data_IF_573266182509
#
_entry.id   IF_573266182509
#
_cell.length_a   1.000
_cell.length_b   1.000
_cell.length_c   1.000
_cell.angle_alpha   90.00
_cell.angle_beta   90.00
_cell.angle_gamma   90.00
#
_symmetry.space_group_name_H-M   'P 1'
#
loop_
_entity.id
_entity.type
_entity.pdbx_description
1 polymer ?
#
# COMPACT_ATOMS: atom_id res chain seq x y z
N UNK A 1 31.70 -10.80 13.19
CA UNK A 1 30.04 -10.68 12.58
C UNK A 1 29.69 -9.59 11.77
N UNK A 2 29.07 -9.88 10.42
CA UNK A 2 29.02 -8.93 9.55
C UNK A 2 27.20 -7.82 9.58
N UNK A 3 27.54 -6.75 9.34
CA UNK A 3 26.85 -6.06 9.80
C UNK A 3 25.26 -6.12 9.08
N UNK A 4 25.08 -6.84 8.20
CA UNK A 4 23.95 -7.96 7.70
C UNK A 4 23.47 -9.11 8.58
N UNK A 5 23.99 -9.80 9.48
CA UNK A 5 23.73 -10.70 10.21
C UNK A 5 23.17 -10.17 11.36
N UNK A 6 23.31 -9.34 12.12
CA UNK A 6 23.07 -8.32 12.98
C UNK A 6 21.57 -7.81 12.23
N UNK A 7 21.40 -7.74 11.24
CA UNK A 7 20.24 -6.75 10.78
C UNK A 7 19.04 -8.13 10.53
N UNK A 8 19.77 -9.53 10.15
CA UNK A 8 19.52 -10.80 9.90
C UNK A 8 18.51 -11.38 11.39
N UNK A 9 19.25 -11.04 12.36
CA UNK A 9 19.28 -11.56 14.60
C UNK A 9 18.02 -10.34 14.27
N UNK A 10 18.25 -8.73 14.53
CA UNK A 10 17.20 -8.45 14.47
C UNK A 10 15.76 -8.57 14.20
N UNK A 11 15.85 -8.64 12.89
CA UNK A 11 14.90 -9.03 12.16
C UNK A 11 13.66 -10.42 12.47
N UNK A 12 14.79 -11.37 12.58
CA UNK A 12 14.10 -12.86 13.61
C UNK A 12 13.48 -12.25 14.68
N UNK A 13 14.04 -11.47 15.80
CA UNK A 13 13.80 -11.48 16.85
C UNK A 13 12.12 -10.09 17.29
N UNK A 14 12.49 -9.39 15.91
CA UNK A 14 11.31 -8.77 16.01
C UNK A 14 10.25 -9.04 14.87
N UNK A 15 10.00 -10.46 14.02
CA UNK A 15 9.61 -10.72 13.39
C UNK A 15 9.27 -10.00 12.42
N UNK A 16 10.24 -9.19 11.88
CA UNK A 16 10.11 -8.09 10.51
C UNK A 16 10.49 -9.02 9.86
N UNK A 17 9.85 -8.12 8.30
CA UNK A 17 10.80 -8.47 6.65
C UNK A 17 11.94 -7.65 6.75
N UNK A 18 12.29 -8.04 5.58
CA UNK A 18 13.87 -7.77 5.11
C UNK A 18 13.83 -7.32 3.56
N UNK A 19 14.58 -6.64 3.14
CA UNK A 19 14.70 -6.27 2.03
C UNK A 19 16.06 -6.57 1.18
N UNK A 20 16.12 -7.51 0.11
CA UNK A 20 17.15 -8.37 -0.18
C UNK A 20 17.57 -8.10 -1.87
N UNK A 21 18.53 -6.89 -1.78
CA UNK A 21 19.32 -6.77 -3.37
C UNK A 21 20.77 -7.39 -3.31
N UNK A 22 20.86 -8.67 -4.83
CA UNK A 22 21.58 -9.23 -4.99
C UNK A 22 21.74 -9.68 -6.36
N UNK A 23 21.76 -8.67 -7.32
CA UNK A 23 21.49 -8.74 -8.39
C UNK A 23 21.85 -7.18 -9.09
N UNK A 24 23.02 -7.01 -9.16
CA UNK A 24 23.85 -5.67 -9.20
C UNK A 24 23.25 -5.41 -11.09
N UNK A 25 23.16 -6.43 -11.73
CA UNK A 25 22.85 -5.78 -13.37
C UNK A 25 21.45 -5.13 -13.35
N UNK A 26 20.79 -5.39 -11.96
CA UNK A 26 19.12 -4.83 -11.75
C UNK A 26 18.77 -4.26 -10.48
N UNK A 27 19.47 -3.42 -10.17
CA UNK A 27 19.37 -2.83 -8.81
C UNK A 27 18.26 -2.59 -8.51
N UNK A 28 17.47 -1.84 -9.17
CA UNK A 28 15.90 -1.88 -8.54
C UNK A 28 15.19 -2.98 -8.42
N UNK A 29 15.59 -3.80 -9.19
CA UNK A 29 14.87 -5.76 -8.47
C UNK A 29 15.48 -6.05 -6.56
N UNK A 30 14.41 -6.38 -6.12
CA UNK A 30 14.93 -6.89 -4.51
C UNK A 30 13.83 -7.96 -4.49
N UNK A 31 14.17 -8.74 -2.92
CA UNK A 31 13.03 -9.60 -2.65
C UNK A 31 12.60 -8.94 -1.06
N UNK A 32 11.24 -9.00 -0.84
CA UNK A 32 10.89 -8.73 0.34
C UNK A 32 10.74 -9.87 0.81
N UNK A 33 11.05 -10.50 2.74
CA UNK A 33 10.42 -11.50 3.16
C UNK A 33 10.81 -11.64 4.67
N UNK A 34 10.45 -12.63 5.65
CA UNK A 34 10.92 -12.62 6.59
C UNK A 34 12.38 -14.07 6.24
N UNK A 35 13.07 -13.79 7.22
CA UNK A 35 14.69 -14.23 7.15
C UNK A 35 14.03 -15.95 8.40
N UNK A 36 14.53 -16.87 7.02
CA UNK A 36 13.91 -18.15 8.21
C UNK A 36 15.34 -19.02 8.71
N UNK A 37 16.77 -18.70 8.30
CA UNK A 37 17.87 -18.93 8.44
C UNK A 37 18.88 -18.09 8.08
N UNK A 38 20.12 -17.96 8.47
CA UNK A 38 21.65 -17.32 7.77
C UNK A 38 22.76 -18.11 7.96
N UNK A 39 23.93 -17.93 7.24
CA UNK A 39 25.04 -18.21 7.94
C UNK A 39 25.85 -17.31 7.27
N UNK A 40 27.42 -17.25 7.49
CA UNK A 40 28.01 -16.69 7.17
C UNK A 40 28.05 -16.38 5.23
N UNK A 41 27.43 -17.39 4.71
CA UNK A 41 27.45 -18.11 3.20
C UNK A 41 26.29 -17.54 2.59
N UNK A 42 25.02 -18.07 2.93
CA UNK A 42 24.04 -18.77 2.55
C UNK A 42 22.81 -17.10 3.65
N UNK A 43 21.84 -16.58 3.24
CA UNK A 43 20.61 -16.26 3.52
C UNK A 43 19.31 -17.04 3.46
N UNK A 44 18.49 -17.14 3.72
CA UNK A 44 16.85 -18.51 3.06
C UNK A 44 15.71 -17.44 3.48
N UNK A 45 14.84 -16.87 2.53
CA UNK A 45 14.17 -16.25 2.49
C UNK A 45 12.75 -16.66 2.48
N UNK A 46 11.83 -16.45 3.39
CA UNK A 46 10.46 -16.65 2.87
C UNK A 46 9.86 -15.19 1.84
N UNK A 47 9.50 -15.39 0.83
CA UNK A 47 9.59 -14.24 -0.11
C UNK A 47 8.23 -14.11 0.18
N UNK A 48 7.93 -12.98 0.19
CA UNK A 48 6.73 -12.15 -0.11
C UNK A 48 6.53 -10.71 -1.18
N UNK A 49 5.85 -11.20 -1.76
CA UNK A 49 5.15 -10.03 -3.10
C UNK A 49 4.57 -8.83 -2.36
N UNK A 50 4.37 -7.61 -3.34
CA UNK A 50 4.06 -6.49 -3.06
C UNK A 50 2.71 -6.47 -2.29
N UNK A 51 1.93 -7.71 -2.83
CA UNK A 51 0.39 -7.97 -2.63
C UNK A 51 0.13 -8.24 -0.76
N UNK A 52 1.66 -8.68 -0.51
CA UNK A 52 1.83 -9.56 0.84
C UNK A 52 1.55 -10.95 0.91
N UNK A 53 1.14 -11.15 -0.02
CA UNK A 53 1.02 -12.46 -0.48
C UNK A 53 2.19 -13.64 -0.30
N UNK A 54 2.55 -15.06 0.25
CA UNK A 54 3.91 -15.87 0.24
C UNK A 54 4.38 -15.97 -1.54
N UNK A 55 5.11 -16.29 -1.73
CA UNK A 55 5.06 -16.98 -3.34
C UNK A 55 6.07 -17.71 -3.08
N UNK A 56 7.36 -17.95 -2.28
CA UNK A 56 7.94 -19.03 -2.19
C UNK A 56 9.43 -18.88 -1.03
N UNK A 57 10.26 -19.79 -0.82
CA UNK A 57 11.54 -20.08 -0.39
C UNK A 57 12.52 -19.56 -1.57
N UNK A 58 13.48 -18.34 -1.21
CA UNK A 58 14.70 -17.95 -1.84
C UNK A 58 16.08 -17.80 -0.78
N UNK A 59 17.06 -18.47 -1.06
CA UNK A 59 18.21 -18.56 -0.49
C UNK A 59 19.30 -17.68 -1.56
N UNK A 60 19.58 -16.55 -0.68
CA UNK A 60 20.92 -15.38 -1.46
C UNK A 60 22.39 -15.95 -0.64
N UNK A 61 22.85 -16.29 -2.02
CA UNK A 61 24.61 -15.89 -1.56
C UNK A 61 25.06 -14.96 -1.30
N UNK A 62 25.44 -14.55 0.18
CA UNK A 62 25.64 -13.21 0.65
C UNK A 62 26.95 -12.50 0.16
N UNK A 63 27.56 -13.11 -0.62
CA UNK A 63 28.77 -12.71 -1.42
C UNK A 63 28.30 -11.72 -2.47
N UNK A 64 26.88 -12.02 -3.10
CA UNK A 64 26.31 -11.40 -4.01
C UNK A 64 25.54 -10.26 -3.49
N UNK A 65 25.03 -10.29 -1.84
CA UNK A 65 24.34 -9.03 -1.79
C UNK A 65 25.01 -7.73 -1.61
N UNK A 66 24.25 -6.82 -1.88
CA UNK A 66 25.09 -5.50 -1.91
C UNK A 66 24.44 -4.51 -1.18
N UNK A 67 22.79 -4.94 -0.45
CA UNK A 67 21.74 -3.70 -0.07
C UNK A 67 20.96 -4.41 1.07
N UNK A 68 21.06 -4.50 2.10
CA UNK A 68 19.65 -5.38 2.89
C UNK A 68 19.10 -3.82 3.81
N UNK A 69 17.40 -3.92 2.91
CA UNK A 69 16.78 -3.01 3.42
C UNK A 69 16.10 -3.34 4.64
N UNK A 70 15.73 -2.36 5.88
CA UNK A 70 15.18 -2.58 6.67
C UNK A 70 14.01 -2.58 7.40
N UNK A 71 12.79 -2.52 7.65
CA UNK A 71 11.69 -1.39 8.31
C UNK A 71 12.11 0.00 7.97
N UNK A 72 11.89 0.27 5.65
CA UNK A 72 11.41 1.16 5.44
C UNK A 72 9.90 1.34 5.49
N UNK A 73 9.20 2.15 4.35
CA UNK A 73 8.28 2.47 4.09
C UNK A 73 7.18 1.58 3.27
N UNK A 74 8.53 0.91 2.36
CA UNK A 74 7.63 -0.39 1.78
C UNK A 74 7.29 -1.51 2.21
N UNK A 75 8.23 -1.60 3.19
CA UNK A 75 8.51 -2.96 3.59
C UNK A 75 7.46 -2.97 4.52
N UNK A 76 7.34 -1.86 5.26
CA UNK A 76 6.27 -1.68 6.31
C UNK A 76 4.69 -2.03 5.84
N UNK A 77 4.31 -1.38 4.26
CA UNK A 77 3.10 -1.53 4.06
C UNK A 77 3.40 -2.85 3.35
N UNK A 78 3.94 -3.61 2.65
CA UNK A 78 4.26 -5.46 2.14
C UNK A 78 3.82 -6.30 3.84
N UNK A 79 4.03 -5.35 4.86
CA UNK A 79 4.23 -6.67 5.66
C UNK A 79 3.02 -6.25 6.46
N UNK A 80 2.25 -5.32 6.46
CA UNK A 80 1.12 -4.77 6.63
C UNK A 80 -0.09 -5.18 5.81
N UNK A 81 0.19 -5.44 4.95
CA UNK A 81 -0.54 -6.55 3.83
C UNK A 81 -0.65 -8.01 4.06
N UNK A 82 0.13 -8.39 4.50
CA UNK A 82 0.41 -9.92 4.61
C UNK A 82 0.02 -10.07 6.09
N UNK A 83 -0.41 -9.05 6.85
CA UNK A 83 -0.47 -9.46 8.20
C UNK A 83 -2.68 -9.49 8.44
N UNK A 84 -3.02 -8.49 7.05
CA UNK A 84 -4.09 -8.42 7.05
C UNK A 84 -4.84 -9.07 5.75
N UNK A 85 -4.12 -9.82 5.01
CA UNK A 85 -4.58 -10.53 3.80
C UNK A 85 -6.69 -10.33 3.51
N UNK A 86 -6.69 -10.93 4.82
CA UNK A 86 -8.00 -11.07 5.11
C UNK A 86 -9.20 -9.81 4.84
N UNK A 87 -8.79 -8.59 5.15
CA UNK A 87 -9.15 -7.45 5.09
C UNK A 87 -9.04 -6.64 3.61
N UNK A 88 -7.47 -6.77 3.58
CA UNK A 88 -7.19 -6.55 2.10
C UNK A 88 -8.04 -6.95 1.08
N UNK A 89 -8.04 -8.17 1.31
CA UNK A 89 -8.73 -9.17 -0.34
C UNK A 89 -9.66 -9.17 -0.08
N UNK A 90 -10.84 -9.14 1.02
CA UNK A 90 -12.21 -9.25 1.55
C UNK A 90 -12.73 -8.83 -0.06
N UNK A 91 -13.95 -9.54 -0.13
CA UNK A 91 -15.24 -9.59 -1.25
C UNK A 91 -15.66 -8.46 -0.78
N UNK A 92 -15.56 -7.33 -1.98
CA UNK A 92 -15.82 -5.81 -2.35
C UNK A 92 -17.08 -6.12 -2.54
N UNK A 93 -18.02 -5.43 -1.88
CA UNK A 93 -19.50 -5.37 -2.11
C UNK A 93 -19.61 -4.30 -2.88
N UNK A 94 -20.13 -4.30 -3.86
CA UNK A 94 -20.95 -3.34 -4.82
C UNK A 94 -21.68 -2.60 -3.80
N UNK A 95 -21.95 -1.30 -3.62
CA UNK A 95 -22.92 -0.35 -2.96
C UNK A 95 -24.12 -0.71 -3.61
N UNK A 96 -25.45 -0.65 -2.81
CA UNK A 96 -26.60 -0.63 -3.68
C UNK A 96 -26.64 0.84 -4.80
N UNK A 97 -26.35 1.77 -4.44
CA UNK A 97 -26.64 3.32 -5.17
C UNK A 97 -25.51 3.46 -5.99
N UNK A 98 -24.93 2.22 -6.48
CA UNK A 98 -23.85 2.36 -7.73
C UNK A 98 -24.68 1.38 -8.82
N UNK A 99 -25.98 0.94 -8.57
CA UNK A 99 -26.66 0.31 -9.47
C UNK A 99 -27.78 0.83 -9.73
N UNK A 100 -27.88 2.22 -9.68
CA UNK A 100 -28.82 3.19 -10.09
C UNK A 100 -29.07 3.48 -11.88
N UNK A 101 -29.86 3.65 -12.13
CA UNK A 101 -30.36 3.85 -13.89
C UNK A 101 -28.79 4.85 -14.38
N UNK A 102 -28.75 5.92 -13.99
CA UNK A 102 -27.75 7.04 -14.14
C UNK A 102 -26.64 7.44 -13.13
N UNK A 103 -25.48 6.76 -13.55
CA UNK A 103 -24.14 6.96 -12.54
C UNK A 103 -23.46 8.63 -13.32
N UNK A 104 -23.10 9.58 -12.72
CA UNK A 104 -22.31 10.36 -13.13
C UNK A 104 -21.50 10.73 -11.90
N UNK A 105 -19.95 11.41 -12.09
CA UNK A 105 -19.57 11.66 -11.51
C UNK A 105 -19.58 12.91 -10.33
N UNK A 106 -20.39 13.69 -10.42
CA UNK A 106 -20.84 14.23 -9.13
C UNK A 106 -21.50 13.56 -8.09
N UNK A 107 -22.46 12.80 -8.75
CA UNK A 107 -22.77 11.61 -7.89
C UNK A 107 -21.94 10.96 -7.22
N UNK A 108 -21.27 9.75 -7.75
CA UNK A 108 -20.19 9.31 -6.88
C UNK A 108 -19.36 10.08 -6.04
N UNK A 109 -19.25 11.55 -6.19
CA UNK A 109 -18.46 11.97 -5.22
C UNK A 109 -19.01 12.46 -4.32
N UNK A 110 -20.52 12.64 -4.12
CA UNK A 110 -21.52 13.17 -3.44
C UNK A 110 -21.92 12.08 -2.55
N UNK A 111 -21.89 10.50 -3.09
CA UNK A 111 -21.79 8.92 -2.51
C UNK A 111 -20.41 9.11 -1.42
N UNK A 112 -19.78 9.39 -1.86
CA UNK A 112 -18.46 9.16 -1.12
C UNK A 112 -18.17 9.91 -0.08
N UNK A 113 -18.69 11.38 -0.12
CA UNK A 113 -18.64 12.47 0.84
C UNK A 113 -19.64 11.94 2.10
N UNK A 114 -20.74 11.25 1.34
CA UNK A 114 -21.93 11.48 2.73
C UNK A 114 -21.98 9.74 3.33
N UNK A 115 -21.00 8.72 2.60
CA UNK A 115 -20.35 7.48 2.93
C UNK A 115 -19.09 7.74 4.07
N UNK A 116 -18.63 8.76 3.81
CA UNK A 116 -17.00 9.07 4.29
C UNK A 116 -16.35 7.85 3.99
N UNK A 117 -16.16 7.76 2.63
CA UNK A 117 -15.60 6.58 1.94
C UNK A 117 -13.82 7.28 1.50
N UNK A 118 -13.39 6.27 1.49
CA UNK A 118 -11.57 7.02 1.11
C UNK A 118 -12.15 5.85 -0.67
N UNK A 119 -12.19 7.26 -1.24
CA UNK A 119 -11.66 7.08 -2.95
C UNK A 119 -10.57 7.08 -3.50
N UNK A 120 -9.88 6.46 -4.22
CA UNK A 120 -8.88 6.78 -5.31
C UNK A 120 -9.32 7.25 -7.11
N UNK A 121 -9.23 8.96 -6.83
CA UNK A 121 -9.25 9.42 -8.38
C UNK A 121 -7.99 9.72 -9.15
N UNK A 122 -8.79 9.38 -10.57
CA UNK A 122 -7.64 9.63 -11.25
C UNK A 122 -8.14 11.13 -12.07
N UNK A 123 -6.99 12.04 -12.54
CA UNK A 123 -7.41 13.05 -13.34
C UNK A 123 -7.41 13.19 -14.90
N UNK A 124 -7.61 14.30 -16.04
CA UNK A 124 -7.47 13.77 -17.16
C UNK A 124 -6.19 14.55 -17.52
N UNK A 125 -5.71 15.23 -15.68
CA UNK A 125 -3.81 15.88 -15.64
C UNK A 125 -3.30 14.86 -15.61
N UNK A 126 -3.14 13.57 -15.50
CA UNK A 126 -2.21 12.74 -14.77
C UNK A 126 -2.12 12.65 -13.21
N UNK A 127 -2.76 13.49 -12.39
CA UNK A 127 -2.80 13.36 -11.52
C UNK A 127 -3.78 12.50 -10.69
N UNK A 128 -3.34 12.13 -9.41
CA UNK A 128 -4.53 11.23 -8.42
C UNK A 128 -3.96 11.40 -7.27
N UNK A 129 -5.48 10.63 -6.56
CA UNK A 129 -5.52 11.10 -5.44
C UNK A 129 -6.23 10.06 -4.62
N UNK A 130 -5.65 9.52 -3.37
CA UNK A 130 -6.34 8.82 -2.53
C UNK A 130 -6.62 9.89 -1.50
N UNK A 131 -8.32 9.51 -1.14
CA UNK A 131 -8.86 11.15 0.06
C UNK A 131 -10.30 10.43 0.20
N UNK A 132 -10.80 11.48 1.13
CA UNK A 132 -12.10 11.48 1.64
C UNK A 132 -12.48 13.07 1.24
N UNK A 133 -13.69 12.79 0.03
CA UNK A 133 -14.46 14.00 -0.30
C UNK A 133 -15.18 15.29 0.63
N UNK A 134 -14.65 16.26 1.44
CA UNK A 134 -14.99 16.68 2.30
C UNK A 134 -15.95 18.29 2.30
N UNK A 135 -16.11 18.46 1.24
CA UNK A 135 -16.70 19.77 0.19
C UNK A 135 -16.94 18.87 -1.04
N UNK A 136 -18.04 19.24 -1.74
CA UNK A 136 -18.30 19.20 -3.00
C UNK A 136 -19.35 20.45 -3.33
N UNK A 137 -19.39 21.10 -4.83
CA UNK A 137 -19.78 22.17 -5.26
C UNK A 137 -20.35 21.48 -6.47
N UNK A 138 -21.42 22.44 -7.21
CA UNK A 138 -21.17 21.97 -8.92
C UNK A 138 -20.07 21.86 -9.97
N UNK A 139 -19.24 22.99 -8.98
CA UNK A 139 -17.62 22.59 -10.11
C UNK A 139 -16.13 21.98 -9.37
N UNK A 140 -16.36 21.68 -8.49
CA UNK A 140 -15.34 21.84 -7.45
C UNK A 140 -15.55 20.79 -6.29
N UNK A 141 -14.06 19.97 -5.85
CA UNK A 141 -14.70 19.08 -4.37
C UNK A 141 -12.99 19.32 -4.38
N UNK A 142 -13.47 19.39 -2.56
CA UNK A 142 -12.08 19.62 -1.50
C UNK A 142 -12.21 18.37 -1.03
N UNK A 143 -11.11 17.43 -0.87
CA UNK A 143 -10.70 16.35 -0.90
C UNK A 143 -9.34 16.66 0.90
N UNK A 144 -9.86 15.50 1.79
CA UNK A 144 -8.48 15.34 2.39
C UNK A 144 -7.62 14.23 2.20
N UNK A 145 -6.42 14.61 1.48
CA UNK A 145 -5.62 13.09 0.49
C UNK A 145 -4.33 12.40 1.64
N UNK A 146 -4.02 11.25 1.04
CA UNK A 146 -3.11 10.14 1.81
C UNK A 146 -2.19 9.74 0.43
N UNK A 147 -0.98 9.71 1.47
CA UNK A 147 0.01 9.08 0.33
C UNK A 147 -0.60 7.42 0.47
N UNK A 148 -0.15 6.70 -0.55
CA UNK A 148 -0.20 5.23 -1.12
C UNK A 148 0.26 4.38 0.00
N UNK A 149 0.93 5.04 1.55
CA UNK A 149 1.29 4.42 2.47
C UNK A 149 0.40 4.77 3.51
N UNK A 150 -1.24 5.58 3.30
CA UNK A 150 -1.70 5.71 4.51
C UNK A 150 -1.06 7.08 5.27
N UNK A 151 -0.50 7.48 5.16
CA UNK A 151 0.23 8.99 5.75
C UNK A 151 -0.80 10.24 5.04
N UNK A 152 -1.07 11.26 6.13
CA UNK A 152 -1.72 12.27 5.91
C UNK A 152 -0.91 13.50 5.12
N UNK A 153 -1.54 13.92 3.61
CA UNK A 153 -0.76 14.28 2.98
C UNK A 153 -1.40 15.67 2.09
N UNK A 154 -2.16 16.49 2.89
CA UNK A 154 -2.84 17.85 3.17
C UNK A 154 -4.44 17.73 2.58
N UNK A 155 -4.65 18.59 1.88
CA UNK A 155 -5.71 18.82 1.34
C UNK A 155 -5.50 19.48 -0.61
N UNK A 156 -6.68 19.11 -1.28
CA UNK A 156 -6.66 19.49 -2.62
C UNK A 156 -8.17 19.84 -3.31
N UNK A 157 -7.87 21.09 -3.82
CA UNK A 157 -8.65 21.23 -4.64
C UNK A 157 -9.19 21.31 -5.89
N UNK A 158 -10.00 20.18 -6.65
CA UNK A 158 -9.64 19.47 -7.79
C UNK A 158 -11.53 20.34 -8.57
N UNK A 159 -11.18 20.66 -9.69
CA UNK A 159 -12.64 20.47 -10.92
C UNK A 159 -12.85 19.36 -11.05
N UNK A 160 -14.38 18.81 -10.35
CA UNK A 160 -15.29 17.93 -11.06
C UNK A 160 -15.38 17.23 -12.38
N UNK A 161 -15.52 18.47 -12.89
CA UNK A 161 -15.31 17.95 -14.93
C UNK A 161 -13.65 17.64 -15.17
N UNK A 162 -12.54 17.22 -14.44
CA UNK A 162 -11.14 16.99 -14.58
C UNK A 162 -11.32 15.52 -13.90
N UNK A 163 -12.36 14.80 -13.19
CA UNK A 163 -12.50 13.51 -12.76
C UNK A 163 -12.76 12.93 -13.83
N UNK A 164 -11.56 12.22 -14.14
CA UNK A 164 -11.47 10.95 -14.93
C UNK A 164 -12.10 9.57 -14.66
N UNK A 165 -12.16 9.12 -13.48
CA UNK A 165 -12.37 8.08 -12.81
C UNK A 165 -12.38 8.06 -11.50
N UNK A 166 -13.17 7.54 -10.94
CA UNK A 166 -13.21 7.31 -9.07
C UNK A 166 -13.74 5.90 -9.06
N UNK A 167 -12.75 5.49 -8.09
CA UNK A 167 -12.70 3.82 -7.54
C UNK A 167 -12.92 3.60 -6.33
N UNK A 168 -13.74 3.43 -6.10
CA UNK A 168 -14.35 3.27 -5.06
C UNK A 168 -13.78 2.64 -3.62
N UNK A 169 -13.38 1.01 -4.09
CA UNK A 169 -12.76 0.62 -3.13
C UNK A 169 -12.15 -0.38 -4.25
N UNK A 170 -10.81 -0.52 -3.82
CA UNK A 170 -9.81 -1.39 -4.31
C UNK A 170 -9.32 -1.66 -3.16
N UNK A 171 -7.83 -2.43 -3.47
CA UNK A 171 -6.59 -2.64 -2.65
C UNK A 171 -6.05 -1.84 -1.59
N UNK A 172 -5.76 -0.10 -2.32
CA UNK A 172 -4.98 0.24 -2.08
C UNK A 172 -5.86 0.81 -1.31
N UNK A 173 -7.00 2.00 -1.39
CA UNK A 173 -7.96 2.19 -0.48
C UNK A 173 -8.06 1.81 0.36
N UNK A 174 -8.40 0.07 0.68
CA UNK A 174 -9.11 -0.98 1.58
C UNK A 174 -7.54 -0.62 2.86
N UNK A 175 -6.60 -0.58 2.30
CA UNK A 175 -5.11 -0.78 2.70
C UNK A 175 -4.86 0.32 3.88
N UNK A 176 -4.87 1.98 2.99
CA UNK A 176 -4.76 3.44 3.72
C UNK A 176 -5.86 3.54 5.08
N UNK A 177 -7.10 2.90 4.47
CA UNK A 177 -7.92 3.17 5.31
C UNK A 177 -8.13 2.12 6.34
N UNK A 178 -7.21 0.93 6.50
CA UNK A 178 -6.94 -0.14 7.86
C UNK A 178 -5.59 0.39 8.48
N UNK A 179 -5.11 1.06 7.52
CA UNK A 179 -3.69 2.15 8.66
C UNK A 179 -4.81 3.11 9.25
N UNK A 180 -5.35 4.10 8.42
CA UNK A 180 -6.28 5.31 9.52
C UNK A 180 -6.79 4.59 10.73
N UNK A 181 -7.94 3.82 10.54
CA UNK A 181 -8.33 2.63 11.66
C UNK A 181 -7.86 2.60 12.91
N UNK A 182 -6.32 2.29 12.43
CA UNK A 182 -5.61 1.79 13.59
C UNK A 182 -4.66 2.55 14.64
N UNK A 183 -4.57 3.42 13.72
CA UNK A 183 -3.81 5.30 14.05
C UNK A 183 -5.25 5.72 15.25
N UNK A 184 -6.20 5.93 14.39
CA UNK A 184 -7.45 6.47 15.34
C UNK A 184 -7.68 5.73 16.77
N UNK A 185 -7.40 4.14 16.90
CA UNK A 185 -7.47 3.55 17.85
C UNK A 185 -6.36 2.93 19.00
N UNK A 186 -5.29 4.04 18.75
CA UNK A 186 -4.29 4.23 19.68
C UNK A 186 -3.96 4.88 20.25
#
# INVERSE_FOLDING_TARGET
>A
MSVYNDLFARAQQEQRMVGIRSNAGEPGRFAVGFVQSYSEDVLLLRVINRDGMQTGMQSFNLSDVFQVDFNDQYIRNVEFKANNLDRVYASVKTPSFLTVSELSTPYLLEMAREHEQLVYLSTYLSTSFYGYVRQLTEREALLECYTEFGVADGLAAIRVEDVRNVVWSDEDTRVIELHLKLQSNG
#
